data_IF_791014073243
#
_entry.id   IF_791014073243
#
_cell.length_a   1.000
_cell.length_b   1.000
_cell.length_c   1.000
_cell.angle_alpha   90.00
_cell.angle_beta   90.00
_cell.angle_gamma   90.00
#
_symmetry.space_group_name_H-M   'P 1'
#
loop_
_entity.id
_entity.type
_entity.pdbx_description
1 polymer ?
#
# COMPACT_ATOMS: atom_id res chain seq x y z
N UNK A 1 -12.61 -0.65 -8.36
CA UNK A 1 -12.58 0.15 -6.77
C UNK A 1 -13.54 -0.20 -5.78
N UNK A 2 -14.71 -0.91 -5.79
CA UNK A 2 -15.76 -0.78 -5.00
C UNK A 2 -15.17 -1.09 -3.29
N UNK A 3 -13.88 -1.92 -3.13
CA UNK A 3 -13.97 -2.23 -1.66
C UNK A 3 -13.21 -1.20 -0.84
N UNK A 4 -12.15 -0.39 -1.66
CA UNK A 4 -11.57 0.65 -0.96
C UNK A 4 -12.21 1.87 -0.76
N UNK A 5 -13.71 2.47 -1.47
CA UNK A 5 -14.50 3.29 -0.84
C UNK A 5 -15.12 2.04 0.33
N UNK A 6 -15.36 1.31 0.05
CA UNK A 6 -16.38 0.82 1.23
C UNK A 6 -15.15 0.76 2.63
N UNK A 7 -13.85 1.05 2.69
CA UNK A 7 -13.26 0.30 4.05
C UNK A 7 -13.48 2.48 4.69
N UNK A 8 -13.50 3.26 3.24
CA UNK A 8 -13.21 4.52 3.93
C UNK A 8 -14.54 4.97 4.54
N UNK A 9 -15.70 4.39 3.58
CA UNK A 9 -17.21 4.53 4.40
C UNK A 9 -17.16 4.11 5.53
N UNK A 10 -16.69 3.28 5.85
CA UNK A 10 -16.91 2.24 7.05
C UNK A 10 -15.93 2.87 8.14
N UNK A 11 -15.47 3.76 7.76
CA UNK A 11 -14.18 4.58 9.13
C UNK A 11 -12.67 4.40 9.07
N UNK A 12 -12.50 3.30 8.04
CA UNK A 12 -10.74 3.17 8.35
C UNK A 12 -10.40 3.95 7.72
N UNK A 13 -9.28 4.58 8.15
CA UNK A 13 -8.23 5.06 7.71
C UNK A 13 -7.42 4.43 6.52
N UNK A 14 -7.25 5.12 5.04
CA UNK A 14 -6.35 4.26 4.19
C UNK A 14 -5.29 5.12 4.11
N UNK A 15 -3.84 3.53 3.69
CA UNK A 15 -2.68 4.51 3.66
C UNK A 15 -2.11 3.67 2.01
N UNK A 16 -1.48 4.30 1.11
CA UNK A 16 -0.94 3.61 -0.15
C UNK A 16 0.49 3.68 0.07
N UNK A 17 0.98 2.08 0.11
CA UNK A 17 2.73 2.05 -0.11
C UNK A 17 2.38 1.26 -1.47
N UNK A 18 3.81 1.94 -2.46
CA UNK A 18 3.80 1.31 -3.61
C UNK A 18 5.61 1.12 -3.63
N UNK A 19 5.60 0.35 -4.38
CA UNK A 19 7.00 0.05 -5.10
C UNK A 19 7.36 0.88 -6.55
N UNK A 20 6.41 1.38 -7.04
CA UNK A 20 6.98 2.63 -7.71
C UNK A 20 7.37 3.63 -7.19
N UNK A 21 8.85 4.31 -8.11
CA UNK A 21 9.93 5.22 -7.85
C UNK A 21 9.24 6.19 -7.27
N UNK A 22 9.28 6.82 -6.58
CA UNK A 22 9.80 8.51 -5.84
C UNK A 22 9.07 9.78 -6.91
N UNK A 23 10.04 9.92 -8.50
CA UNK A 23 10.08 10.82 -9.69
C UNK A 23 8.77 10.02 -9.62
N UNK A 24 7.93 9.56 -9.57
CA UNK A 24 6.39 9.33 -10.00
C UNK A 24 5.42 9.90 -9.06
N UNK A 25 5.64 10.32 -8.30
CA UNK A 25 4.73 10.92 -7.43
C UNK A 25 3.50 11.61 -8.21
N UNK A 26 3.68 12.59 -8.83
CA UNK A 26 3.10 13.37 -9.33
C UNK A 26 2.10 12.91 -10.49
N UNK A 27 2.90 11.47 -11.14
CA UNK A 27 1.98 10.59 -11.89
C UNK A 27 0.86 9.57 -10.83
N UNK A 28 1.26 9.28 -9.74
CA UNK A 28 0.58 8.60 -9.17
C UNK A 28 -0.32 8.86 -8.08
N UNK A 29 -0.01 10.47 -7.68
CA UNK A 29 -1.39 10.85 -6.98
C UNK A 29 -2.67 11.65 -7.86
N UNK A 30 -2.23 11.98 -9.17
CA UNK A 30 -3.00 12.30 -10.02
C UNK A 30 -3.84 11.29 -10.49
N UNK A 31 -3.14 9.97 -10.70
CA UNK A 31 -4.26 8.70 -10.90
C UNK A 31 -4.99 8.22 -9.79
N UNK A 32 -4.19 8.81 -8.87
CA UNK A 32 -5.50 8.14 -7.02
C UNK A 32 -6.33 9.27 -7.39
N UNK A 33 -6.44 10.89 -7.36
CA UNK A 33 -7.19 11.62 -7.35
C UNK A 33 -8.26 11.60 -8.80
N UNK A 34 -8.09 11.32 -9.70
CA UNK A 34 -9.35 10.78 -10.85
C UNK A 34 -10.06 9.53 -10.14
N UNK A 35 -9.50 8.92 -9.14
CA UNK A 35 -11.00 7.72 -8.97
C UNK A 35 -11.46 8.72 -7.21
N UNK A 36 -12.47 9.57 -7.52
CA UNK A 36 -12.79 10.53 -6.03
C UNK A 36 -13.16 9.48 -4.77
N UNK A 37 -12.90 10.14 -3.92
CA UNK A 37 -12.39 9.89 -2.70
C UNK A 37 -11.38 9.20 -1.98
N UNK A 38 -10.70 8.41 -3.15
CA UNK A 38 -9.88 7.91 -2.78
C UNK A 38 -8.23 8.26 -2.10
N UNK A 39 -7.92 9.33 -2.53
CA UNK A 39 -6.89 10.06 -2.46
C UNK A 39 -7.03 10.69 -0.74
N UNK A 40 -8.10 11.53 -1.29
CA UNK A 40 -8.37 12.80 -0.52
C UNK A 40 -8.46 12.52 1.19
N UNK A 41 -9.29 11.02 1.11
CA UNK A 41 -9.25 10.40 2.76
C UNK A 41 -7.78 9.55 3.14
N UNK A 42 -6.46 9.74 2.49
CA UNK A 42 -5.68 8.77 2.53
C UNK A 42 -5.10 9.39 3.68
N UNK A 43 -4.30 8.81 4.50
CA UNK A 43 -3.10 9.06 5.48
C UNK A 43 -2.38 9.36 4.84
N UNK A 44 -1.82 8.82 3.63
CA UNK A 44 -0.57 9.37 3.02
C UNK A 44 -0.21 8.12 1.41
N UNK A 45 0.59 8.25 1.11
CA UNK A 45 1.48 7.84 -0.31
C UNK A 45 2.85 7.49 -0.08
N UNK A 46 3.15 6.75 0.16
CA UNK A 46 4.58 6.04 0.30
C UNK A 46 5.04 5.31 -0.60
N UNK A 47 5.94 5.84 -1.88
CA UNK A 47 6.86 5.64 -2.80
C UNK A 47 8.32 5.21 -2.40
N UNK A 48 8.41 4.20 -3.59
CA UNK A 48 10.74 3.60 -2.88
C UNK A 48 10.81 4.87 -3.61
N UNK A 49 12.14 5.23 -2.81
CA UNK A 49 12.87 6.49 -3.12
C UNK A 49 13.80 6.03 -4.22
N UNK A 50 13.59 7.25 -5.07
CA UNK A 50 14.75 7.37 -6.33
C UNK A 50 16.24 6.72 -5.66
N UNK A 51 16.53 6.04 -6.77
CA UNK A 51 17.91 4.55 -6.89
C UNK A 51 17.86 3.72 -5.98
N UNK A 52 16.63 3.75 -5.01
CA UNK A 52 16.69 2.23 -4.81
C UNK A 52 15.97 1.16 -5.28
N UNK A 53 16.63 0.34 -5.48
CA UNK A 53 17.02 -1.24 -6.14
C UNK A 53 17.05 -2.29 -5.53
N UNK A 54 16.61 -1.97 -3.74
CA UNK A 54 15.93 -3.48 -3.41
C UNK A 54 14.46 -4.14 -3.69
N UNK A 55 14.53 -4.67 -3.30
CA UNK A 55 13.13 -5.80 -3.20
C UNK A 55 12.24 -4.62 -2.74
N UNK A 56 10.66 -4.92 -3.33
CA UNK A 56 10.21 -4.54 -3.14
C UNK A 56 9.35 -4.93 -1.23
N UNK A 57 9.71 -6.30 -1.27
CA UNK A 57 8.97 -6.57 0.60
C UNK A 57 10.10 -5.91 1.13
N UNK A 58 11.51 -5.36 0.81
CA UNK A 58 12.36 -5.22 2.21
C UNK A 58 11.74 -3.19 2.30
N UNK A 59 11.51 -2.72 1.05
CA UNK A 59 11.27 -1.09 1.20
C UNK A 59 9.57 -1.43 2.03
N UNK A 60 8.96 -1.87 1.58
CA UNK A 60 7.42 -1.98 2.32
C UNK A 60 7.64 -2.56 3.99
N UNK A 61 8.38 -3.66 3.98
CA UNK A 61 8.47 -3.87 5.37
C UNK A 61 9.15 -3.02 6.32
N UNK A 62 10.05 -1.96 5.68
CA UNK A 62 10.71 -0.61 6.18
C UNK A 62 9.51 0.15 6.63
N UNK A 63 8.57 0.73 5.77
CA UNK A 63 7.54 1.64 5.44
C UNK A 63 6.60 1.24 7.21
N UNK A 64 6.16 0.14 6.89
CA UNK A 64 5.50 -0.75 8.07
C UNK A 64 6.01 -0.38 9.26
N UNK A 65 7.34 -1.00 9.67
CA UNK A 65 7.90 -1.12 10.37
C UNK A 65 8.58 0.31 10.88
N UNK A 66 8.01 2.09 10.30
CA UNK A 66 8.44 2.92 10.94
C UNK A 66 6.94 3.68 11.09
N UNK A 67 5.66 3.26 9.95
CA UNK A 67 5.11 3.82 9.97
C UNK A 67 3.88 3.79 10.87
N UNK A 68 3.52 1.86 10.95
CA UNK A 68 2.45 1.38 10.71
C UNK A 68 2.68 0.16 12.17
N UNK A 69 3.59 -0.13 12.57
CA UNK A 69 3.57 -1.44 13.33
C UNK A 69 3.50 -1.51 14.54
N UNK A 70 3.16 0.26 15.35
CA UNK A 70 2.44 0.71 16.56
C UNK A 70 0.80 0.95 16.52
N UNK A 71 0.37 0.35 15.41
CA UNK A 71 -1.14 0.42 15.21
C UNK A 71 -2.25 -0.59 14.68
N UNK A 72 -2.84 -0.84 14.97
CA UNK A 72 -3.94 -2.21 14.99
C UNK A 72 -3.97 -1.84 13.08
N UNK A 73 -3.17 -2.80 12.27
CA UNK A 73 -3.85 -2.72 10.99
C UNK A 73 -4.61 -4.06 10.29
N UNK A 74 -5.94 -3.45 10.21
CA UNK A 74 -7.35 -4.26 9.77
C UNK A 74 -6.90 -5.25 8.52
N UNK A 75 -6.26 -4.93 7.79
CA UNK A 75 -6.08 -5.80 6.40
C UNK A 75 -5.08 -4.87 5.38
N UNK A 76 -4.32 -5.90 4.59
CA UNK A 76 -3.49 -4.80 3.50
C UNK A 76 -3.83 -5.74 2.41
N UNK A 77 -3.96 -4.97 1.21
CA UNK A 77 -4.33 -5.25 0.21
C UNK A 77 -2.73 -5.32 -0.92
N UNK A 78 -2.53 -6.36 -1.35
CA UNK A 78 -1.43 -6.90 -2.05
C UNK A 78 -1.85 -7.65 -2.99
N UNK A 79 -1.25 -7.60 -4.73
CA UNK A 79 -1.50 -8.49 -5.78
C UNK A 79 -0.36 -9.69 -5.29
N UNK A 80 1.01 -9.02 -5.41
CA UNK A 80 2.12 -9.53 -6.03
C UNK A 80 2.32 -10.54 -4.81
N UNK A 81 2.42 -11.85 -5.13
CA UNK A 81 2.83 -13.00 -4.69
C UNK A 81 3.78 -12.91 -3.21
N UNK A 82 5.22 -12.51 -3.88
CA UNK A 82 6.11 -12.45 -3.20
C UNK A 82 6.21 -11.29 -1.42
N UNK A 83 5.50 -10.30 -2.09
CA UNK A 83 4.98 -9.33 -1.28
C UNK A 83 4.18 -9.78 -0.01
N UNK A 84 2.88 -10.13 -0.76
CA UNK A 84 1.76 -11.04 0.03
C UNK A 84 2.37 -12.09 1.11
N UNK A 85 3.00 -13.13 0.90
CA UNK A 85 3.96 -13.83 1.68
C UNK A 85 4.92 -12.62 3.07
N UNK A 86 5.49 -11.56 2.54
CA UNK A 86 5.91 -10.98 3.53
C UNK A 86 5.22 -10.44 4.20
N UNK A 87 4.04 -9.95 4.22
CA UNK A 87 3.52 -8.93 4.66
C UNK A 87 2.45 -9.98 5.89
N UNK A 88 2.39 -11.42 5.31
CA UNK A 88 1.78 -12.79 6.33
C UNK A 88 2.95 -12.69 7.25
N UNK A 89 4.25 -12.80 6.79
CA UNK A 89 5.24 -12.88 7.69
C UNK A 89 5.38 -12.38 8.52
N UNK A 90 4.65 -10.67 8.83
CA UNK A 90 4.52 -9.84 10.06
C UNK A 90 3.12 -9.72 10.44
N UNK A 91 2.91 -10.92 10.43
CA UNK A 91 1.42 -11.33 11.32
C UNK A 91 0.39 -10.52 10.20
N UNK A 92 0.13 -9.89 9.33
CA UNK A 92 -0.92 -9.02 9.07
C UNK A 92 -1.52 -10.01 8.43
N UNK A 93 -3.19 -9.73 8.17
CA UNK A 93 -4.56 -10.04 7.46
C UNK A 93 -3.75 -9.33 6.07
N UNK A 94 -3.99 -10.14 5.07
CA UNK A 94 -3.74 -9.88 4.03
C UNK A 94 -4.84 -10.55 2.49
N UNK A 95 -5.24 -9.68 1.62
CA UNK A 95 -6.39 -9.86 0.89
C UNK A 95 -5.46 -9.64 -0.24
N UNK A 96 -5.38 -11.06 -0.81
CA UNK A 96 -4.62 -11.00 -1.93
C UNK A 96 -5.46 -10.34 -3.59
N UNK A 97 -5.28 -9.88 -3.88
CA UNK A 97 -6.28 -8.92 -4.83
C UNK A 97 -6.21 -9.94 -6.51
N UNK A 98 -4.86 -10.41 -6.67
CA UNK A 98 -4.67 -11.24 -7.99
C UNK A 98 -3.52 -12.12 -7.49
N UNK A 99 -3.90 -13.22 -8.58
CA UNK A 99 -2.67 -14.71 -8.51
C UNK A 99 -1.08 -14.35 -8.73
N UNK A 100 -0.45 -13.19 -8.93
CA UNK A 100 0.24 -12.02 -8.75
C UNK A 100 1.88 -12.91 -8.39
N UNK A 101 2.20 -13.86 -10.15
CA UNK A 101 3.76 -14.52 -9.89
C UNK A 101 4.33 -13.84 -10.70
N UNK A 102 4.59 -12.79 -9.91
CA UNK A 102 5.81 -11.95 -11.06
C UNK A 102 6.66 -10.65 -9.91
#
# INVERSE_FOLDING_TARGET
MAIVRALILAGHPIAYVSGRPERTRRATERWLRAHPGHFDAAEGLWLRPDGDRRPDTVFKAEVYREHFAHREVAAVIEDRARVVAMWRSLGLTVVQAAEGDY
#
